data_IF_746769826169
#
_entry.id   IF_746769826169
#
_cell.length_a   1.000
_cell.length_b   1.000
_cell.length_c   1.000
_cell.angle_alpha   90.00
_cell.angle_beta   90.00
_cell.angle_gamma   90.00
#
_symmetry.space_group_name_H-M   'P 1'
#
loop_
_entity.id
_entity.type
_entity.pdbx_description
1 polymer ?
#
# COMPACT_ATOMS: atom_id res chain seq x y z
N UNK A 1 18.88 -17.53 5.75
CA UNK A 1 19.04 -16.04 6.02
C UNK A 1 19.71 -15.49 4.73
N UNK A 2 19.14 -14.66 4.51
CA UNK A 2 19.24 -13.38 3.07
C UNK A 2 19.57 -12.01 3.70
N UNK A 3 20.84 -11.27 3.41
CA UNK A 3 21.01 -10.36 3.65
C UNK A 3 21.77 -9.73 2.44
N UNK A 4 21.04 -8.22 2.39
CA UNK A 4 21.84 -7.60 1.05
C UNK A 4 23.17 -6.61 1.36
N UNK A 5 24.01 -6.65 0.69
CA UNK A 5 25.32 -6.43 0.66
C UNK A 5 25.24 -4.77 1.39
N UNK A 6 23.95 -4.09 1.32
CA UNK A 6 23.97 -2.61 1.32
C UNK A 6 23.29 -2.72 2.51
N UNK A 7 23.02 -3.80 3.14
CA UNK A 7 22.04 -3.34 4.52
C UNK A 7 22.79 -3.79 5.73
N UNK A 8 22.76 -2.77 7.13
CA UNK A 8 23.75 -2.88 8.03
C UNK A 8 22.90 -3.39 9.23
N UNK A 9 22.70 -4.51 10.12
CA UNK A 9 21.98 -4.66 11.13
C UNK A 9 21.95 -3.51 12.48
N UNK A 10 20.94 -3.25 12.62
CA UNK A 10 20.61 -2.26 13.53
C UNK A 10 21.68 -2.68 15.38
N UNK A 11 21.38 -3.97 14.98
CA UNK A 11 22.39 -4.17 16.77
C UNK A 11 22.31 -5.60 16.44
N UNK A 12 23.00 -6.03 17.82
CA UNK A 12 23.47 -7.67 17.66
C UNK A 12 22.51 -8.65 18.13
N UNK A 13 20.90 -8.27 18.21
CA UNK A 13 20.06 -9.29 18.30
C UNK A 13 18.80 -8.99 17.17
N UNK A 14 19.50 -8.48 15.88
CA UNK A 14 18.66 -8.51 14.54
C UNK A 14 18.60 -10.09 14.34
N UNK A 15 19.31 -11.01 14.63
CA UNK A 15 19.25 -12.37 13.57
C UNK A 15 18.67 -12.98 14.65
N UNK A 16 19.31 -13.28 16.05
CA UNK A 16 18.18 -13.77 16.56
C UNK A 16 16.66 -13.38 16.50
N UNK A 17 16.58 -12.16 16.32
CA UNK A 17 14.82 -11.30 16.65
C UNK A 17 14.71 -12.19 14.80
N UNK A 18 15.11 -12.32 13.66
CA UNK A 18 14.95 -12.62 12.76
C UNK A 18 15.03 -13.98 12.70
N UNK A 19 14.99 -15.04 13.05
CA UNK A 19 15.26 -16.11 13.48
C UNK A 19 14.35 -17.17 14.23
N UNK A 20 13.92 -16.71 15.21
CA UNK A 20 13.55 -16.92 16.21
C UNK A 20 12.05 -16.92 15.73
N UNK A 21 11.42 -16.35 15.38
CA UNK A 21 9.94 -16.69 14.88
C UNK A 21 10.35 -18.16 13.96
N UNK A 22 10.98 -18.45 12.80
CA UNK A 22 10.65 -19.53 12.60
C UNK A 22 11.22 -20.77 13.15
N UNK A 23 11.86 -20.76 14.28
CA UNK A 23 12.46 -21.38 15.39
C UNK A 23 11.19 -21.97 16.02
N UNK A 24 10.39 -21.27 16.68
CA UNK A 24 8.87 -21.37 17.25
C UNK A 24 7.68 -21.60 16.18
N UNK A 25 8.00 -21.46 15.36
CA UNK A 25 6.63 -22.09 14.38
C UNK A 25 6.25 -23.46 14.69
N UNK A 26 5.49 -23.78 15.43
CA UNK A 26 4.68 -24.96 15.89
C UNK A 26 4.08 -25.77 15.00
N UNK A 27 3.63 -24.74 14.09
CA UNK A 27 2.10 -25.02 12.89
C UNK A 27 2.97 -25.76 11.57
N UNK A 28 4.13 -25.65 11.47
CA UNK A 28 4.97 -25.99 10.11
C UNK A 28 4.30 -24.76 8.79
N UNK A 29 3.53 -24.01 9.11
CA UNK A 29 3.00 -22.98 8.18
C UNK A 29 3.97 -21.65 8.19
N UNK A 30 4.86 -21.52 8.56
CA UNK A 30 5.73 -20.08 8.58
C UNK A 30 6.63 -20.17 7.40
N UNK A 31 6.76 -20.13 6.18
CA UNK A 31 7.69 -19.95 5.45
C UNK A 31 8.40 -18.44 5.14
N UNK A 32 8.69 -18.22 5.91
CA UNK A 32 10.10 -17.13 5.86
C UNK A 32 9.37 -16.19 6.98
N UNK A 33 10.38 -15.15 7.01
CA UNK A 33 10.21 -14.10 8.31
C UNK A 33 10.65 -12.84 7.62
N UNK A 34 10.79 -11.43 7.48
CA UNK A 34 11.91 -10.67 6.96
C UNK A 34 11.28 -9.74 7.68
N UNK A 35 12.23 -8.51 8.31
CA UNK A 35 12.77 -7.82 9.13
C UNK A 35 12.64 -6.30 8.63
N UNK A 36 12.28 -4.99 9.14
CA UNK A 36 12.56 -3.66 9.54
C UNK A 36 13.32 -3.45 8.59
N UNK A 37 13.53 -2.47 7.37
CA UNK A 37 14.54 -1.42 7.23
C UNK A 37 14.19 -0.23 7.47
N UNK A 38 15.51 0.37 8.18
CA UNK A 38 15.18 2.25 8.19
C UNK A 38 16.53 2.54 7.23
N UNK A 39 15.85 4.03 7.18
CA UNK A 39 16.89 4.96 6.03
C UNK A 39 18.81 5.53 6.92
N UNK A 40 19.26 5.16 6.01
CA UNK A 40 20.96 5.72 6.46
C UNK A 40 20.13 7.41 6.31
N UNK A 41 21.19 8.10 6.89
CA UNK A 41 21.26 10.07 7.08
C UNK A 41 21.33 9.87 5.69
N UNK A 42 22.13 9.53 5.08
CA UNK A 42 22.38 9.26 3.43
C UNK A 42 21.15 9.36 2.35
N UNK A 43 20.16 8.29 2.83
CA UNK A 43 19.11 8.11 2.29
C UNK A 43 18.25 9.60 1.79
N UNK A 44 17.86 9.20 0.23
CA UNK A 44 16.93 10.63 -0.21
C UNK A 44 15.91 10.18 0.41
N UNK A 45 15.05 11.58 0.12
CA UNK A 45 13.70 11.35 0.84
C UNK A 45 12.33 10.57 0.13
N UNK A 46 12.71 10.75 -0.85
CA UNK A 46 11.41 9.62 -1.77
C UNK A 46 12.42 8.12 -0.89
N UNK A 47 13.17 7.84 -0.95
CA UNK A 47 13.34 6.48 -0.55
C UNK A 47 13.32 6.36 1.07
N UNK A 48 13.55 7.56 1.58
CA UNK A 48 13.01 7.36 3.36
C UNK A 48 11.76 7.24 3.51
N UNK A 49 10.71 8.14 2.65
CA UNK A 49 9.07 8.20 3.04
C UNK A 49 8.79 6.55 2.44
N UNK A 50 9.01 5.90 1.85
CA UNK A 50 9.39 4.12 0.87
C UNK A 50 9.35 3.48 2.32
N UNK A 51 10.62 3.85 2.62
CA UNK A 51 10.80 2.38 3.99
C UNK A 51 10.07 3.39 5.17
N UNK A 52 9.71 4.26 5.50
CA UNK A 52 8.76 4.35 6.71
C UNK A 52 7.43 3.90 6.72
N UNK A 53 7.30 3.74 5.28
CA UNK A 53 5.34 3.72 4.75
C UNK A 53 5.33 2.34 4.80
N UNK A 54 5.93 1.54 4.01
CA UNK A 54 6.07 -0.01 4.33
C UNK A 54 6.67 -0.81 5.33
N UNK A 55 7.54 0.01 6.01
CA UNK A 55 8.18 -1.06 7.19
C UNK A 55 7.65 -0.37 8.48
N UNK A 56 5.90 -1.10 9.26
CA UNK A 56 5.60 -0.26 10.14
C UNK A 56 6.67 -0.87 11.45
N UNK A 57 6.22 -0.53 12.07
CA UNK A 57 6.40 -1.05 13.55
C UNK A 57 5.55 -2.17 14.49
N UNK A 58 4.92 -2.26 13.68
CA UNK A 58 4.02 -3.54 14.36
C UNK A 58 4.18 -5.17 13.54
N UNK A 59 4.46 -5.95 14.38
CA UNK A 59 4.70 -7.54 13.77
C UNK A 59 3.16 -7.65 12.96
N UNK A 60 3.50 -8.67 11.88
CA UNK A 60 2.03 -9.51 11.12
C UNK A 60 3.06 -10.50 10.86
N UNK A 61 1.38 -11.33 10.82
CA UNK A 61 1.82 -12.70 9.96
C UNK A 61 0.64 -12.34 8.73
N UNK A 62 1.58 -12.42 7.89
CA UNK A 62 0.64 -12.33 6.28
C UNK A 62 0.07 -13.55 5.59
N UNK A 63 -1.50 -13.56 5.46
CA UNK A 63 -1.60 -15.01 4.79
C UNK A 63 -2.66 -14.73 3.65
N UNK A 64 -2.54 -13.37 3.28
CA UNK A 64 -2.85 -12.81 1.96
C UNK A 64 -1.85 -11.94 1.01
N UNK A 65 -1.00 -11.10 2.10
CA UNK A 65 -0.21 -10.26 1.37
C UNK A 65 0.85 -11.09 1.00
N UNK A 66 1.01 -11.08 0.42
CA UNK A 66 2.57 -11.66 -0.72
C UNK A 66 3.65 -10.70 -0.59
N UNK A 67 3.69 -9.57 -0.30
CA UNK A 67 5.17 -8.88 0.10
C UNK A 67 5.66 -10.09 0.79
N UNK A 68 7.49 -10.00 0.56
CA UNK A 68 8.46 -10.60 1.14
C UNK A 68 9.39 -9.63 0.83
N UNK A 69 10.66 -9.40 1.40
CA UNK A 69 11.46 -8.53 0.78
C UNK A 69 13.50 -8.64 0.97
N UNK A 70 13.99 -9.76 0.36
CA UNK A 70 14.88 -10.49 0.45
C UNK A 70 16.41 -9.59 1.09
N UNK A 71 16.08 -8.27 1.03
CA UNK A 71 17.35 -7.56 1.81
C UNK A 71 17.74 -7.73 3.25
N UNK A 72 16.89 -8.19 3.83
CA UNK A 72 16.84 -8.75 5.65
C UNK A 72 15.08 -9.50 5.49
N UNK A 73 16.36 -11.00 5.18
CA UNK A 73 15.15 -11.98 5.48
C UNK A 73 15.66 -13.54 5.76
N UNK A 74 14.67 -14.26 6.29
CA UNK A 74 15.19 -15.77 6.72
C UNK A 74 13.98 -16.52 5.87
N UNK A 75 14.47 -17.87 5.86
CA UNK A 75 13.74 -18.96 4.92
C UNK A 75 14.32 -19.92 5.96
N UNK A 76 13.21 -21.23 5.71
CA UNK A 76 13.96 -22.38 5.79
C UNK A 76 14.71 -23.56 4.66
N UNK A 77 15.50 -24.11 4.76
CA UNK A 77 16.48 -25.05 3.65
C UNK A 77 14.94 -25.53 2.98
N UNK A 78 14.54 -26.21 3.73
CA UNK A 78 13.18 -27.23 3.04
C UNK A 78 11.99 -26.08 2.66
N UNK A 79 11.58 -25.10 3.02
CA UNK A 79 10.85 -24.44 2.64
C UNK A 79 11.67 -23.69 1.12
N UNK A 80 12.46 -23.65 0.88
CA UNK A 80 13.49 -23.19 -0.52
C UNK A 80 13.55 -24.21 -1.41
N UNK A 81 13.83 -25.29 -0.38
CA UNK A 81 13.93 -26.44 -1.77
C UNK A 81 12.31 -26.54 -2.05
N UNK A 82 11.20 -26.57 -1.11
CA UNK A 82 9.38 -26.83 -2.29
C UNK A 82 9.28 -25.78 -2.98
N UNK A 83 10.12 -24.22 -2.99
CA UNK A 83 9.51 -22.83 -3.38
C UNK A 83 10.45 -22.26 -3.73
N UNK A 84 11.54 -23.20 -4.86
CA UNK A 84 12.82 -22.03 -5.01
C UNK A 84 12.24 -20.47 -5.71
N UNK A 85 12.95 -19.88 -5.81
CA UNK A 85 12.81 -18.52 -6.47
C UNK A 85 13.28 -18.14 -7.90
N UNK A 86 12.12 -17.75 -8.32
CA UNK A 86 12.32 -17.70 -10.29
C UNK A 86 13.47 -16.79 -10.29
N UNK A 87 14.58 -17.64 -10.88
CA UNK A 87 15.79 -17.10 -11.32
C UNK A 87 15.54 -16.66 -12.72
N UNK A 88 14.54 -16.81 -13.75
CA UNK A 88 14.03 -15.67 -14.99
C UNK A 88 13.89 -14.37 -14.73
N UNK A 89 13.19 -14.14 -13.07
CA UNK A 89 12.66 -12.55 -13.04
C UNK A 89 13.49 -12.11 -12.25
N UNK A 90 13.79 -10.65 -12.50
CA UNK A 90 14.60 -9.68 -11.85
C UNK A 90 13.81 -8.43 -11.04
N UNK A 91 14.54 -8.10 -9.88
CA UNK A 91 13.93 -7.18 -9.14
C UNK A 91 12.30 -7.47 -8.17
N UNK A 92 12.01 -8.30 -8.66
CA UNK A 92 10.08 -9.17 -7.85
C UNK A 92 10.47 -10.04 -7.55
N UNK A 93 11.27 -11.30 -7.50
CA UNK A 93 11.28 -12.56 -7.41
C UNK A 93 11.15 -12.91 -5.72
N UNK A 94 11.42 -11.86 -5.35
CA UNK A 94 11.03 -12.53 -3.54
C UNK A 94 9.64 -12.20 -3.29
N UNK A 95 8.58 -10.94 -4.04
CA UNK A 95 7.38 -11.07 -3.97
C UNK A 95 6.69 -12.27 -4.68
N UNK A 96 7.02 -12.57 -6.07
CA UNK A 96 6.68 -14.13 -6.40
C UNK A 96 6.63 -14.89 -5.65
N UNK A 97 7.87 -15.46 -5.06
CA UNK A 97 7.70 -16.28 -3.75
C UNK A 97 7.41 -16.54 -3.07
N UNK A 98 6.58 -14.97 -2.40
CA UNK A 98 5.71 -14.49 -1.27
C UNK A 98 4.50 -14.87 -1.60
N UNK A 99 4.00 -14.47 -3.57
CA UNK A 99 3.14 -15.14 -3.38
C UNK A 99 2.57 -16.48 -3.75
N UNK A 100 3.57 -17.75 -4.25
CA UNK A 100 3.62 -18.83 -3.93
C UNK A 100 3.23 -19.69 -2.98
N UNK A 101 4.52 -18.75 -1.67
CA UNK A 101 3.92 -19.85 -0.75
C UNK A 101 2.68 -19.49 -0.06
N UNK A 102 1.97 -18.27 0.02
CA UNK A 102 0.68 -17.81 0.30
C UNK A 102 -0.32 -18.36 -0.44
N UNK A 103 -0.36 -18.58 -2.06
CA UNK A 103 -1.30 -19.89 -2.66
C UNK A 103 -1.53 -21.12 -2.48
N UNK A 104 0.14 -21.73 -1.70
CA UNK A 104 0.06 -23.03 -0.64
C UNK A 104 -0.50 -23.33 0.64
N UNK A 105 -1.04 -22.18 1.09
CA UNK A 105 -1.39 -22.55 2.72
C UNK A 105 -0.18 -21.74 3.33
N UNK A 106 0.83 -21.43 2.94
CA UNK A 106 1.60 -21.06 3.92
C UNK A 106 1.50 -19.38 4.94
N UNK A 107 2.33 -18.69 5.57
CA UNK A 107 2.99 -17.45 5.92
C UNK A 107 3.73 -17.00 6.14
N UNK A 108 3.76 -15.40 5.95
CA UNK A 108 5.08 -15.38 6.05
C UNK A 108 4.76 -14.16 7.55
N UNK A 109 5.98 -13.94 7.77
CA UNK A 109 6.39 -13.00 9.28
C UNK A 109 7.01 -11.65 8.91
N UNK A 110 6.51 -10.83 9.54
CA UNK A 110 7.18 -9.45 9.87
C UNK A 110 7.26 -9.37 10.95
N UNK A 111 8.89 -8.92 11.25
CA UNK A 111 9.32 -8.55 12.82
C UNK A 111 10.17 -6.80 12.23
N UNK A 112 9.39 -6.11 13.16
CA UNK A 112 10.07 -4.72 13.42
C UNK A 112 11.62 -4.65 14.14
N UNK A 113 11.74 -5.76 15.06
CA UNK A 113 12.83 -5.97 15.79
C UNK A 113 13.63 -6.89 15.36
N UNK A 114 13.90 -6.91 14.20
CA UNK A 114 14.70 -7.75 13.02
C UNK A 114 15.24 -6.59 12.29
N UNK A 115 16.08 -5.89 12.61
CA UNK A 115 16.20 -3.87 11.78
C UNK A 115 17.15 -3.82 11.44
N UNK A 116 17.62 -3.07 10.02
CA UNK A 116 18.73 -3.23 9.15
C UNK A 116 18.59 -1.73 9.11
N UNK A 117 19.76 -0.79 8.72
CA UNK A 117 19.84 0.12 8.09
C UNK A 117 19.87 -0.09 6.30
N UNK A 118 19.31 0.84 5.63
CA UNK A 118 18.83 0.16 4.12
C UNK A 118 19.50 1.74 3.64
N UNK A 119 20.42 1.37 2.82
CA UNK A 119 21.59 2.87 1.41
C UNK A 119 20.00 3.53 1.09
N UNK A 120 19.39 2.40 0.15
CA UNK A 120 18.23 2.94 -0.71
C UNK A 120 16.53 2.51 -0.46
N UNK A 121 15.83 2.77 -0.69
CA UNK A 121 14.38 1.97 -0.73
C UNK A 121 13.93 1.61 -1.70
N UNK A 122 12.57 0.61 -1.82
CA UNK A 122 12.07 0.08 -2.47
C UNK A 122 12.39 0.28 -3.78
N UNK A 123 12.33 1.62 -4.31
CA UNK A 123 11.88 2.22 -5.29
C UNK A 123 13.41 2.23 -6.08
N UNK A 124 15.07 2.60 -5.37
CA UNK A 124 16.12 2.83 -5.75
C UNK A 124 16.04 4.42 -6.35
N UNK A 125 15.36 5.09 -5.71
CA UNK A 125 16.03 6.58 -6.16
C UNK A 125 14.50 6.94 -7.00
N UNK A 126 13.72 5.98 -7.06
CA UNK A 126 12.74 6.67 -7.62
C UNK A 126 11.99 6.74 -9.56
N UNK A 127 13.27 5.39 -9.50
CA UNK A 127 13.62 5.11 -11.33
C UNK A 127 12.24 4.63 -11.69
N UNK A 128 11.38 5.50 -12.73
CA UNK A 128 10.35 5.72 -13.57
C UNK A 128 10.70 4.03 -14.40
N UNK A 129 11.28 3.88 -14.93
CA UNK A 129 11.74 2.19 -15.91
C UNK A 129 11.51 1.29 -15.15
N UNK A 130 11.93 1.16 -13.75
CA UNK A 130 11.88 0.09 -13.00
C UNK A 130 11.00 -0.12 -12.45
N UNK A 131 10.08 1.20 -11.92
CA UNK A 131 8.61 0.95 -11.96
C UNK A 131 7.46 0.56 -12.36
N UNK A 132 7.86 0.91 -14.06
CA UNK A 132 6.85 0.29 -14.90
C UNK A 132 7.13 -1.29 -15.11
N UNK A 133 8.22 -1.52 -14.79
CA UNK A 133 8.45 -2.61 -15.29
C UNK A 133 7.71 -3.62 -14.05
N UNK A 134 7.87 -3.60 -12.71
CA UNK A 134 7.93 -3.87 -11.42
C UNK A 134 6.27 -4.19 -11.28
N UNK A 135 5.67 -2.64 -11.90
CA UNK A 135 4.13 -2.63 -12.06
C UNK A 135 3.62 -3.73 -12.96
N UNK A 136 3.96 -3.76 -14.25
CA UNK A 136 3.74 -5.04 -15.79
C UNK A 136 3.51 -6.42 -14.96
N UNK A 137 5.06 -6.31 -14.63
CA UNK A 137 4.68 -8.03 -14.06
C UNK A 137 3.82 -8.29 -12.64
N UNK A 138 3.58 -7.06 -11.87
CA UNK A 138 2.84 -7.28 -10.91
C UNK A 138 1.35 -7.57 -11.72
N UNK A 139 0.80 -6.79 -12.08
CA UNK A 139 -0.26 -6.90 -12.92
C UNK A 139 -0.31 -8.16 -13.56
N UNK A 140 0.71 -8.53 -14.59
CA UNK A 140 0.58 -9.86 -15.21
C UNK A 140 -0.05 -11.11 -14.10
N UNK A 141 0.64 -10.93 -12.72
CA UNK A 141 1.05 -12.13 -11.97
C UNK A 141 -0.55 -12.16 -10.91
N UNK A 142 -0.95 -11.17 -10.68
CA UNK A 142 -2.13 -11.12 -9.97
C UNK A 142 -3.29 -11.06 -10.62
N UNK A 143 -2.85 -10.91 -12.38
CA UNK A 143 -4.36 -10.68 -12.83
C UNK A 143 -5.04 -9.48 -13.03
N UNK A 144 -6.09 -8.61 -13.65
CA UNK A 144 -6.50 -8.08 -14.00
C UNK A 144 -7.22 -7.83 -12.41
N UNK A 145 -8.14 -6.67 -12.00
CA UNK A 145 -8.89 -6.58 -10.81
C UNK A 145 -10.05 -7.00 -10.98
N UNK A 146 -10.35 -7.75 -9.77
CA UNK A 146 -11.74 -8.76 -10.21
C UNK A 146 -12.99 -7.34 -10.94
N UNK A 147 -13.58 -7.66 -11.69
CA UNK A 147 -14.39 -7.18 -12.26
C UNK A 147 -15.87 -6.95 -10.75
N UNK A 148 -16.35 -6.05 -10.74
CA UNK A 148 -17.45 -5.34 -10.51
C UNK A 148 -18.49 -6.39 -10.25
N UNK A 149 -18.78 -6.92 -11.44
CA UNK A 149 -19.76 -7.49 -12.10
C UNK A 149 -19.89 -8.71 -11.38
N UNK A 150 -19.33 -9.48 -10.66
CA UNK A 150 -19.44 -10.15 -9.61
C UNK A 150 -19.74 -9.77 -8.06
N UNK A 151 -19.76 -8.55 -7.66
CA UNK A 151 -20.19 -7.91 -6.50
C UNK A 151 -21.61 -8.24 -6.86
N UNK A 152 -22.80 -8.86 -5.81
CA UNK A 152 -24.39 -8.93 -5.62
C UNK A 152 -24.42 -7.46 -5.40
N UNK A 153 -24.33 -6.09 -5.91
CA UNK A 153 -24.46 -4.97 -5.41
C UNK A 153 -26.13 -4.59 -5.31
N UNK A 154 -26.79 -5.17 -6.07
CA UNK A 154 -27.64 -4.91 -6.74
C UNK A 154 -29.16 -4.65 -5.07
N UNK A 155 -28.29 -4.60 -4.14
CA UNK A 155 -28.98 -4.34 -2.81
C UNK A 155 -28.81 -3.02 -1.98
N UNK A 156 -27.62 -2.46 -2.79
CA UNK A 156 -26.80 -1.58 -1.89
C UNK A 156 -26.89 -0.16 -1.86
N UNK A 157 -27.48 0.56 -1.85
CA UNK A 157 -27.73 2.43 -1.83
C UNK A 157 -26.14 2.50 -1.72
N UNK A 158 -25.63 2.70 -2.79
CA UNK A 158 -24.06 3.20 -2.42
C UNK A 158 -24.34 5.02 -3.17
N UNK A 159 -23.42 5.62 -2.25
CA UNK A 159 -23.26 7.56 -2.16
C UNK A 159 -21.78 7.12 -2.57
N UNK A 160 -21.36 8.15 -3.03
CA UNK A 160 -19.99 8.75 -3.13
C UNK A 160 -20.05 9.91 -2.13
N UNK A 161 -18.66 10.15 -1.48
CA UNK A 161 -18.86 11.54 -0.72
C UNK A 161 -16.68 12.01 -1.28
N UNK A 162 -17.32 12.75 -1.60
CA UNK A 162 -15.60 13.26 -1.98
C UNK A 162 -15.53 14.81 -1.20
N UNK A 163 -14.27 14.53 -0.30
CA UNK A 163 -14.09 15.77 0.80
C UNK A 163 -13.03 16.21 -0.23
N UNK A 164 -13.84 17.72 -0.19
CA UNK A 164 -12.27 18.97 -0.60
C UNK A 164 -11.90 20.06 0.29
N UNK A 165 -10.77 20.63 0.53
CA UNK A 165 -10.41 21.50 1.03
C UNK A 165 -10.17 22.82 0.10
N UNK A 166 -10.63 23.92 0.52
CA UNK A 166 -10.38 25.31 -0.36
C UNK A 166 -11.13 25.21 -2.13
N UNK A 167 -10.09 25.44 -2.69
CA UNK A 167 -10.32 25.55 -4.63
C UNK A 167 -9.83 24.10 -4.53
N UNK A 168 -10.35 23.87 -6.23
CA UNK A 168 -10.19 22.58 -6.68
C UNK A 168 -9.23 23.16 -7.50
N UNK A 169 -8.23 21.63 -7.37
CA UNK A 169 -6.99 22.22 -8.05
C UNK A 169 -7.57 21.49 -9.37
N UNK A 170 -6.80 22.26 -10.49
CA UNK A 170 -6.34 22.23 -12.22
C UNK A 170 -5.31 21.72 -12.54
N UNK A 171 -5.29 20.53 -13.68
CA UNK A 171 -4.81 19.90 -14.28
C UNK A 171 -4.77 19.86 -15.33
N UNK A 172 -3.85 19.90 -16.58
CA UNK A 172 -3.82 20.02 -17.76
C UNK A 172 -5.29 21.11 -18.32
N UNK A 173 -5.18 21.97 -17.78
CA UNK A 173 -6.60 23.02 -17.76
C UNK A 173 -7.90 22.55 -17.91
N UNK A 174 -8.41 21.41 -16.80
CA UNK A 174 -8.93 20.40 -16.54
C UNK A 174 -9.20 21.12 -15.09
N UNK A 175 -10.62 21.06 -14.38
CA UNK A 175 -10.81 21.11 -13.13
C UNK A 175 -10.79 20.00 -12.36
N UNK A 176 -10.00 19.30 -11.64
CA UNK A 176 -10.30 17.90 -11.06
C UNK A 176 -11.77 17.78 -10.21
N UNK A 177 -12.23 18.26 -9.31
CA UNK A 177 -13.49 18.51 -9.23
C UNK A 177 -14.34 17.94 -10.22
N UNK A 178 -14.63 18.63 -11.29
CA UNK A 178 -15.53 18.25 -12.40
C UNK A 178 -15.45 16.93 -12.90
N UNK A 179 -14.04 16.63 -13.17
CA UNK A 179 -13.36 15.57 -13.85
C UNK A 179 -14.19 14.36 -12.49
N UNK A 180 -13.93 14.49 -11.75
CA UNK A 180 -13.87 13.50 -10.49
C UNK A 180 -15.79 12.84 -10.54
N UNK A 181 -16.37 13.99 -10.96
CA UNK A 181 -17.60 14.08 -10.74
C UNK A 181 -18.69 13.57 -12.16
N UNK A 182 -17.91 13.77 -13.40
CA UNK A 182 -18.41 13.36 -14.63
C UNK A 182 -17.90 12.07 -14.38
N UNK A 183 -16.62 11.16 -14.16
CA UNK A 183 -16.40 9.97 -13.90
C UNK A 183 -17.62 9.06 -12.88
N UNK A 184 -17.59 9.96 -11.40
CA UNK A 184 -18.87 8.89 -10.66
C UNK A 184 -20.17 8.80 -11.17
N UNK A 185 -20.40 10.19 -11.67
CA UNK A 185 -21.73 10.03 -12.83
C UNK A 185 -21.84 8.63 -13.82
N UNK A 186 -20.74 8.33 -14.53
CA UNK A 186 -20.69 7.63 -15.27
C UNK A 186 -20.88 5.89 -14.81
N UNK A 187 -20.39 5.56 -13.31
CA UNK A 187 -20.84 4.74 -12.61
C UNK A 187 -21.62 4.10 -12.06
N UNK A 188 -22.99 3.11 -12.65
CA UNK A 188 -24.53 3.16 -12.60
C UNK A 188 -24.75 2.70 -11.18
N UNK A 189 -23.83 2.43 -10.30
CA UNK A 189 -23.70 1.87 -8.90
C UNK A 189 -23.94 2.85 -7.57
N UNK A 190 -23.43 3.97 -8.17
CA UNK A 190 -23.51 5.33 -7.37
C UNK A 190 -24.73 6.07 -7.64
N UNK A 191 -25.82 5.93 -6.65
CA UNK A 191 -27.19 6.91 -6.22
C UNK A 191 -26.98 8.37 -5.96
N UNK A 192 -26.15 8.88 -5.65
CA UNK A 192 -26.01 9.87 -5.31
C UNK A 192 -24.25 10.39 -5.17
N UNK A 193 -23.61 11.75 -5.21
CA UNK A 193 -23.02 11.95 -4.97
C UNK A 193 -22.89 13.83 -4.26
N UNK A 194 -22.20 12.94 -3.36
CA UNK A 194 -21.90 13.97 -2.03
C UNK A 194 -20.29 15.07 -2.21
N UNK A 195 -20.21 16.28 -2.12
CA UNK A 195 -19.37 17.27 -2.35
C UNK A 195 -19.11 17.78 -0.82
N UNK A 196 -18.26 17.28 0.34
CA UNK A 196 -17.84 17.90 1.33
C UNK A 196 -16.64 19.24 1.33
N UNK A 197 -16.99 20.60 1.05
CA UNK A 197 -16.13 21.50 1.44
C UNK A 197 -16.52 22.52 2.55
N UNK A 198 -15.14 23.36 2.47
CA UNK A 198 -14.92 24.50 3.17
C UNK A 198 -15.34 25.91 2.33
N UNK A 199 -15.65 25.72 1.08
CA UNK A 199 -15.50 26.96 0.23
C UNK A 199 -17.07 26.83 -0.21
N UNK A 200 -17.32 28.26 -0.54
CA UNK A 200 -18.73 28.28 -1.33
C UNK A 200 -18.37 28.28 -2.58
N UNK A 201 -17.89 28.53 -3.58
CA UNK A 201 -17.59 28.10 -5.16
C UNK A 201 -16.85 27.01 -4.80
N UNK A 202 -16.48 26.31 -4.41
CA UNK A 202 -16.00 24.93 -4.64
C UNK A 202 -17.42 24.36 -4.37
N UNK A 203 -18.19 24.18 -3.48
CA UNK A 203 -19.89 23.95 -3.30
C UNK A 203 -20.34 24.19 -4.86
N UNK A 204 -20.36 25.72 -5.42
CA UNK A 204 -21.34 26.37 -6.30
C UNK A 204 -20.62 25.28 -7.24
N UNK A 205 -19.33 25.03 -7.76
CA UNK A 205 -18.95 24.15 -8.93
C UNK A 205 -19.79 23.04 -8.58
N UNK A 206 -19.52 22.25 -7.60
CA UNK A 206 -20.23 20.76 -7.65
C UNK A 206 -21.60 20.68 -7.87
N UNK A 207 -22.30 21.67 -7.58
CA UNK A 207 -23.93 21.97 -7.12
C UNK A 207 -23.98 21.91 -9.03
N UNK A 208 -23.29 22.80 -9.76
CA UNK A 208 -23.14 23.02 -11.20
C UNK A 208 -23.44 21.84 -11.93
N UNK A 209 -22.04 21.22 -11.16
CA UNK A 209 -21.77 19.51 -12.10
C UNK A 209 -22.97 18.70 -11.73
N UNK A 210 -23.83 18.73 -10.75
CA UNK A 210 -24.74 18.10 -10.64
C UNK A 210 -24.33 16.93 -9.42
N UNK A 211 -23.81 16.99 -9.05
CA UNK A 211 -23.42 16.74 -7.12
C UNK A 211 -24.11 17.59 -5.97
N UNK A 212 -24.56 16.97 -4.90
CA UNK A 212 -25.01 17.36 -3.69
C UNK A 212 -24.28 18.35 -3.08
N UNK A 213 -23.88 19.31 -2.51
CA UNK A 213 -23.15 20.07 -1.60
C UNK A 213 -24.20 21.13 -0.47
N UNK A 214 -24.68 19.91 0.50
CA UNK A 214 -25.97 20.35 1.11
C UNK A 214 -25.27 21.65 2.30
N UNK A 215 -24.65 21.65 2.75
CA UNK A 215 -23.86 22.49 3.90
C UNK A 215 -22.41 22.60 3.03
N UNK A 216 -21.59 23.76 4.18
CA UNK A 216 -20.55 24.25 3.63
C UNK A 216 -20.06 23.93 5.06
N UNK A 217 -18.95 22.99 5.02
CA UNK A 217 -17.51 22.02 6.02
C UNK A 217 -17.09 23.26 7.49
N UNK A 218 -17.48 22.82 8.53
CA UNK A 218 -16.89 24.37 9.06
C UNK A 218 -15.27 24.28 9.67
N UNK A 219 -14.50 25.16 9.69
CA UNK A 219 -13.37 25.39 9.03
C UNK A 219 -12.47 24.67 10.05
N UNK A 220 -12.96 23.90 11.50
CA UNK A 220 -12.47 23.29 12.55
C UNK A 220 -12.00 21.73 11.72
N UNK A 221 -13.21 21.74 11.00
CA UNK A 221 -13.09 20.39 10.46
C UNK A 221 -12.46 20.62 8.97
N UNK A 222 -11.63 21.37 8.32
CA UNK A 222 -10.68 21.81 7.33
C UNK A 222 -9.13 22.05 7.95
N UNK A 223 -8.68 21.65 9.27
CA UNK A 223 -7.74 21.78 9.69
C UNK A 223 -6.40 20.81 8.87
N UNK A 224 -5.78 20.85 8.81
CA UNK A 224 -4.32 19.58 8.57
C UNK A 224 -4.07 18.80 9.34
N UNK A 225 -4.36 19.00 10.92
CA UNK A 225 -4.74 18.03 11.84
C UNK A 225 -5.70 16.89 11.79
N UNK A 226 -7.09 17.48 10.69
CA UNK A 226 -8.31 16.93 10.78
C UNK A 226 -7.92 15.54 9.98
N UNK A 227 -8.70 14.34 10.93
CA UNK A 227 -8.82 13.14 9.98
C UNK A 227 -9.89 12.51 9.02
N UNK A 228 -9.52 12.31 7.73
CA UNK A 228 -10.94 11.96 6.86
C UNK A 228 -11.54 11.13 7.90
N UNK A 229 -12.10 10.24 7.84
CA UNK A 229 -12.69 9.79 9.21
C UNK A 229 -13.83 10.82 10.16
N UNK A 230 -13.27 11.88 11.03
CA UNK A 230 -13.79 12.61 11.37
C UNK A 230 -14.56 13.91 10.22
N UNK A 231 -14.21 14.03 9.03
CA UNK A 231 -14.61 14.69 8.19
C UNK A 231 -15.95 14.15 7.30
N UNK A 232 -16.00 12.55 6.91
CA UNK A 232 -16.72 11.30 6.55
C UNK A 232 -18.43 11.31 7.57
N UNK A 233 -17.85 11.32 9.16
CA UNK A 233 -18.89 11.49 9.69
C UNK A 233 -19.96 12.54 9.89
N UNK A 234 -18.91 13.66 9.94
CA UNK A 234 -19.91 15.25 9.50
C UNK A 234 -20.56 15.48 7.99
N UNK A 235 -20.05 14.68 6.84
CA UNK A 235 -20.34 14.33 5.68
C UNK A 235 -21.75 13.56 5.82
#
# INVERSE_FOLDING_TARGET
>A
MIISGHCIPKNNLWLKNLIEPLENDRTGLLAGVYGRQEPLSSTSALDRRDLTVVFGLDERTQRKDSFFHNANSALTRDIWKKFPFDETTTNIEDRLWGSDVIKNGYHIFYTPHACVYHHHGINHGGKVDRAKKIVNIIENFEGSPASLSKLIVNKLNIISVVPIKGLPTTFEGKNLLVESIKYLKSCKLISEIYVSTDNEDTAKVARENGALAPFIRPIELSAENVSLPDVLKYS
#
